data_IF_678409488327
#
_entry.id   IF_678409488327
#
_cell.length_a   1.000
_cell.length_b   1.000
_cell.length_c   1.000
_cell.angle_alpha   90.00
_cell.angle_beta   90.00
_cell.angle_gamma   90.00
#
_symmetry.space_group_name_H-M   'P 1'
#
loop_
_entity.id
_entity.type
_entity.pdbx_description
1 polymer ?
#
# COMPACT_ATOMS: atom_id res chain seq x y z
N UNK A 1 -1.55 -13.60 23.90
CA UNK A 1 0.06 -13.50 23.71
C UNK A 1 -0.05 -13.98 22.16
N UNK A 2 1.13 -12.84 21.52
CA UNK A 2 0.78 -13.35 19.94
C UNK A 2 1.99 -14.27 19.89
N UNK A 3 1.78 -15.53 18.53
CA UNK A 3 2.55 -16.86 18.87
C UNK A 3 4.09 -16.42 17.85
N UNK A 4 4.15 -15.07 17.30
CA UNK A 4 5.31 -14.60 16.91
C UNK A 4 5.93 -13.58 17.85
N UNK A 5 5.68 -13.36 19.06
CA UNK A 5 7.00 -12.49 20.17
C UNK A 5 6.69 -11.58 19.85
N UNK A 6 5.86 -11.01 19.23
CA UNK A 6 6.23 -8.99 19.06
C UNK A 6 5.17 -8.76 19.72
N UNK A 7 3.55 -8.65 19.98
CA UNK A 7 3.19 -8.57 21.11
C UNK A 7 2.84 -9.51 22.16
N UNK A 8 3.73 -9.75 23.41
CA UNK A 8 3.32 -10.58 24.37
C UNK A 8 4.82 -9.94 25.13
N UNK A 9 4.27 -10.86 26.41
CA UNK A 9 4.78 -10.81 27.49
C UNK A 9 5.61 -11.70 27.99
N UNK A 10 5.59 -12.90 27.27
CA UNK A 10 6.53 -14.14 27.37
C UNK A 10 7.72 -14.42 26.95
N UNK A 11 8.78 -14.27 27.52
CA UNK A 11 10.19 -14.37 27.38
C UNK A 11 10.47 -15.52 26.63
N UNK A 12 9.94 -16.43 26.57
CA UNK A 12 10.16 -17.67 25.84
C UNK A 12 10.11 -17.36 24.48
N UNK A 13 8.53 -16.65 24.13
CA UNK A 13 8.57 -16.30 22.27
C UNK A 13 9.39 -15.06 22.57
N UNK A 14 9.49 -14.39 23.50
CA UNK A 14 10.28 -13.07 22.86
C UNK A 14 11.98 -13.08 22.45
N UNK A 15 12.38 -14.65 22.74
CA UNK A 15 13.74 -14.56 22.17
C UNK A 15 14.00 -14.91 20.95
N UNK A 16 13.21 -14.92 20.30
CA UNK A 16 13.43 -14.75 18.76
C UNK A 16 13.51 -13.37 18.21
N UNK A 17 13.19 -12.26 19.13
CA UNK A 17 12.90 -10.58 18.91
C UNK A 17 14.64 -10.24 19.35
N UNK A 18 15.83 -10.60 18.89
CA UNK A 18 16.49 -9.64 19.08
C UNK A 18 16.68 -8.80 17.98
N UNK A 19 16.49 -7.39 18.79
CA UNK A 19 16.91 -6.10 18.15
C UNK A 19 18.35 -5.68 16.82
N UNK A 20 19.25 -6.59 17.71
CA UNK A 20 20.57 -6.40 16.87
C UNK A 20 20.63 -7.13 15.35
N UNK A 21 19.78 -8.59 15.45
CA UNK A 21 19.92 -9.28 14.23
C UNK A 21 18.36 -9.00 13.59
N UNK A 22 17.31 -8.95 14.62
CA UNK A 22 15.83 -8.14 13.38
C UNK A 22 15.95 -6.42 13.03
N UNK A 23 16.73 -5.81 13.44
CA UNK A 23 17.43 -4.40 12.76
C UNK A 23 18.06 -4.41 11.46
N UNK A 24 19.13 -5.25 11.47
CA UNK A 24 19.41 -5.82 9.84
C UNK A 24 18.02 -6.16 8.61
N UNK A 25 17.37 -6.82 9.13
CA UNK A 25 16.16 -7.24 8.65
C UNK A 25 15.70 -5.81 8.04
N UNK A 26 14.68 -4.65 8.94
CA UNK A 26 14.14 -3.90 8.57
C UNK A 26 15.33 -3.11 8.23
N UNK A 27 15.94 -2.48 8.40
CA UNK A 27 16.78 -1.73 7.25
C UNK A 27 16.71 -2.43 5.49
N UNK A 28 17.26 -3.21 5.77
CA UNK A 28 17.39 -4.26 3.96
C UNK A 28 15.87 -3.71 3.64
N UNK A 29 14.52 -4.23 4.21
CA UNK A 29 13.49 -3.97 4.02
C UNK A 29 12.40 -2.59 3.81
N UNK A 30 13.31 -1.73 4.15
CA UNK A 30 13.12 0.20 4.24
C UNK A 30 13.83 -0.09 2.69
N UNK A 31 15.07 -0.18 2.93
CA UNK A 31 15.77 0.34 1.16
C UNK A 31 15.18 -0.50 0.13
N UNK A 32 15.04 -1.79 0.18
CA UNK A 32 13.50 -2.62 -0.84
C UNK A 32 12.96 -1.30 -1.27
N UNK A 33 11.75 -0.82 -0.16
CA UNK A 33 10.43 -0.20 -0.25
C UNK A 33 11.07 1.34 -0.82
N UNK A 34 12.25 1.69 -0.85
CA UNK A 34 12.27 3.03 -1.43
C UNK A 34 12.98 2.89 -2.72
N UNK A 35 13.83 1.53 -3.07
CA UNK A 35 14.04 1.66 -4.35
C UNK A 35 12.61 1.40 -5.16
N UNK A 36 11.73 0.24 -4.99
CA UNK A 36 11.08 -0.15 -5.36
C UNK A 36 9.60 1.51 -6.06
N UNK A 37 9.91 2.00 -4.59
CA UNK A 37 8.70 3.13 -5.29
C UNK A 37 9.50 4.16 -6.17
N UNK A 38 11.01 4.03 -5.71
CA UNK A 38 12.03 5.12 -6.86
C UNK A 38 11.46 4.94 -8.18
N UNK A 39 11.67 3.40 -8.47
CA UNK A 39 11.76 3.16 -9.76
C UNK A 39 10.16 3.45 -10.49
N UNK A 40 9.24 3.21 -9.24
CA UNK A 40 7.65 3.30 -9.43
C UNK A 40 7.68 5.22 -10.39
N UNK A 41 8.03 5.73 -9.32
CA UNK A 41 8.31 7.47 -9.24
C UNK A 41 9.29 7.16 -10.59
N UNK A 42 9.79 7.21 -11.13
CA UNK A 42 10.88 8.07 -12.28
C UNK A 42 9.96 7.00 -13.81
N UNK A 43 9.33 5.95 -13.69
CA UNK A 43 8.85 5.60 -14.36
C UNK A 43 7.46 5.99 -14.59
N UNK A 44 6.66 6.91 -13.79
CA UNK A 44 5.21 8.01 -13.86
C UNK A 44 5.97 9.40 -13.91
N UNK A 45 7.72 9.61 -14.48
CA UNK A 45 7.93 10.68 -14.60
C UNK A 45 8.24 11.88 -13.83
N UNK A 46 8.09 11.65 -12.52
CA UNK A 46 8.24 12.41 -11.45
C UNK A 46 9.55 12.15 -10.49
N UNK A 47 10.45 12.79 -9.70
CA UNK A 47 11.74 12.94 -9.24
C UNK A 47 12.00 12.10 -7.83
N UNK A 48 10.47 12.43 -7.19
CA UNK A 48 10.47 12.06 -5.84
C UNK A 48 9.03 11.19 -5.61
N UNK A 49 8.77 10.16 -5.24
CA UNK A 49 7.67 9.16 -4.59
C UNK A 49 6.58 10.15 -3.99
N UNK A 50 6.76 11.32 -3.33
CA UNK A 50 5.98 12.41 -2.64
C UNK A 50 5.51 13.02 -3.73
N UNK A 51 5.72 13.25 -4.83
CA UNK A 51 5.28 14.21 -6.32
C UNK A 51 4.32 13.30 -7.05
N UNK A 52 4.02 11.79 -6.85
CA UNK A 52 3.07 10.80 -7.13
C UNK A 52 1.60 11.68 -6.59
N UNK A 53 0.66 11.40 -7.57
CA UNK A 53 -0.37 12.04 -7.27
C UNK A 53 -1.48 11.20 -7.93
N UNK A 54 -3.06 11.82 -8.16
CA UNK A 54 -3.84 11.30 -8.32
C UNK A 54 -3.97 10.93 -10.31
N UNK A 55 -3.71 12.31 -10.81
CA UNK A 55 -2.91 12.21 -12.42
C UNK A 55 -2.54 11.05 -13.02
N UNK A 56 -1.35 10.58 -12.01
CA UNK A 56 -0.51 9.12 -12.26
C UNK A 56 -1.02 8.28 -11.93
N UNK A 57 -1.82 7.79 -11.63
CA UNK A 57 -2.80 6.67 -11.29
C UNK A 57 -4.19 6.36 -12.43
N UNK A 58 -3.96 5.18 -12.74
CA UNK A 58 -5.05 4.98 -13.83
C UNK A 58 -6.03 3.35 -13.26
N UNK A 59 -7.52 3.58 -13.16
CA UNK A 59 -8.50 2.87 -13.12
C UNK A 59 -8.79 2.73 -14.38
N UNK A 60 -9.30 0.82 -14.38
CA UNK A 60 -9.85 -0.05 -15.57
C UNK A 60 -11.82 0.29 -15.18
N UNK A 61 -12.16 1.13 -15.98
CA UNK A 61 -13.73 0.97 -16.09
C UNK A 61 -14.45 -0.47 -16.52
N UNK A 62 -15.97 -0.34 -15.71
CA UNK A 62 -16.34 -1.52 -16.78
C UNK A 62 -16.78 -1.47 -18.12
N UNK A 63 -16.81 -0.29 -19.29
CA UNK A 63 -16.24 -0.14 -20.21
C UNK A 63 -14.85 -0.47 -21.19
N UNK A 64 -14.42 -0.63 -20.59
CA UNK A 64 -12.80 -0.80 -20.93
C UNK A 64 -11.98 0.54 -20.93
N UNK A 65 -12.87 1.33 -20.61
CA UNK A 65 -11.87 2.61 -20.45
C UNK A 65 -11.12 3.00 -19.64
N UNK A 66 -10.10 3.57 -19.46
CA UNK A 66 -9.05 4.01 -18.44
C UNK A 66 -8.89 5.20 -18.14
N UNK A 67 -9.34 5.91 -16.84
CA UNK A 67 -9.64 7.22 -15.97
C UNK A 67 -8.40 7.41 -15.35
N UNK A 68 -8.12 8.65 -14.87
CA UNK A 68 -7.31 8.53 -13.60
C UNK A 68 -8.21 8.59 -12.83
N UNK A 69 -7.71 8.75 -11.50
CA UNK A 69 -7.78 8.80 -10.38
C UNK A 69 -8.59 10.38 -10.09
N UNK A 70 -7.65 11.42 -11.31
CA UNK A 70 -7.84 13.04 -10.66
C UNK A 70 -9.29 13.18 -11.57
N UNK A 71 -10.01 12.31 -12.74
CA UNK A 71 -10.40 12.86 -13.47
C UNK A 71 -11.78 11.99 -12.68
N UNK A 72 -11.80 10.59 -12.17
CA UNK A 72 -12.41 9.96 -11.06
C UNK A 72 -13.22 11.32 -10.00
N UNK A 73 -11.87 11.77 -9.36
CA UNK A 73 -12.51 12.79 -8.12
C UNK A 73 -13.07 13.50 -9.00
N UNK A 74 -13.10 14.53 -9.81
CA UNK A 74 -13.72 15.61 -10.52
C UNK A 74 -15.14 15.35 -11.30
N UNK A 75 -15.07 14.20 -11.60
CA UNK A 75 -16.36 13.26 -11.69
C UNK A 75 -17.28 13.57 -10.81
N UNK A 76 -16.91 12.43 -9.96
CA UNK A 76 -17.86 12.67 -8.25
C UNK A 76 -17.94 13.85 -7.70
N UNK A 77 -17.20 14.99 -7.77
CA UNK A 77 -17.33 16.23 -7.30
C UNK A 77 -18.46 16.51 -8.36
N UNK A 78 -18.56 16.94 -9.64
CA UNK A 78 -19.41 17.07 -10.77
C UNK A 78 -20.87 16.43 -10.42
N UNK A 79 -21.00 14.95 -9.71
CA UNK A 79 -22.37 14.37 -9.55
C UNK A 79 -22.34 13.44 -10.36
N UNK A 80 -21.15 13.52 -11.32
CA UNK A 80 -21.24 11.92 -12.46
C UNK A 80 -21.57 11.10 -11.77
N UNK A 81 -22.31 9.84 -11.95
CA UNK A 81 -21.83 8.24 -11.49
C UNK A 81 -20.15 8.09 -11.75
N UNK A 82 -19.45 7.78 -10.91
CA UNK A 82 -18.17 7.09 -10.95
C UNK A 82 -18.73 6.15 -10.74
N UNK A 83 -17.87 4.60 -10.85
CA UNK A 83 -17.56 3.42 -10.86
C UNK A 83 -16.83 3.99 -9.39
N UNK A 84 -17.28 3.12 -8.45
CA UNK A 84 -17.11 2.61 -6.86
C UNK A 84 -15.70 2.15 -7.45
N UNK A 85 -15.01 2.49 -6.56
CA UNK A 85 -13.31 2.11 -6.28
C UNK A 85 -13.63 0.52 -5.71
N UNK A 86 -13.37 -0.32 -6.27
CA UNK A 86 -13.76 -1.88 -6.23
C UNK A 86 -13.16 -1.82 -4.56
N UNK A 87 -14.43 -2.11 -3.55
CA UNK A 87 -14.03 -2.21 -2.18
C UNK A 87 -12.71 -3.18 -1.88
N UNK A 88 -11.63 -2.84 -2.18
CA UNK A 88 -10.82 -3.84 -1.17
C UNK A 88 -11.54 -5.08 -0.72
N UNK A 89 -11.72 -6.27 -1.01
CA UNK A 89 -12.47 -6.88 0.19
C UNK A 89 -11.60 -7.59 0.90
N UNK A 90 -12.63 -6.67 2.40
CA UNK A 90 -11.70 -6.43 3.51
C UNK A 90 -11.94 -7.88 3.71
N UNK A 91 -10.51 -8.90 3.85
CA UNK A 91 -10.33 -10.33 4.43
C UNK A 91 -10.89 -10.58 5.87
N UNK A 92 -11.69 -9.72 6.25
CA UNK A 92 -12.35 -10.10 7.63
C UNK A 92 -14.45 -10.48 7.14
N UNK A 93 -13.90 -11.92 6.42
CA UNK A 93 -15.29 -12.94 6.67
C UNK A 93 -14.83 -14.22 7.05
N UNK A 94 -15.59 -14.54 8.26
CA UNK A 94 -15.93 -16.13 8.80
C UNK A 94 -14.75 -17.06 9.20
N UNK A 95 -14.39 -16.41 10.51
CA UNK A 95 -13.89 -17.30 11.67
C UNK A 95 -15.28 -17.23 12.23
N UNK A 96 -15.82 -18.46 12.43
CA UNK A 96 -16.82 -18.89 13.19
C UNK A 96 -16.88 -20.52 13.32
#
# INVERSE_FOLDING_TARGET
TCPTGITTHNPRLQRGLDPADKAVRVKNYVEKVHKGVGIIAHSCGVAHARELGPAHVRMVQPNGTSMTLEQIARAAEAGRPVNPIPAMHDGTRAAS
#
